data_IF_399641363014
#
_entry.id   IF_399641363014
#
_cell.length_a   1.000
_cell.length_b   1.000
_cell.length_c   1.000
_cell.angle_alpha   90.00
_cell.angle_beta   90.00
_cell.angle_gamma   90.00
#
_symmetry.space_group_name_H-M   'P 1'
#
loop_
_entity.id
_entity.type
_entity.pdbx_description
1 polymer ?
#
# COMPACT_ATOMS: atom_id res chain seq x y z
N UNK A 1 41.02 28.95 50.87
CA UNK A 1 39.86 29.55 51.35
C UNK A 1 39.09 28.38 52.10
N UNK A 2 38.33 28.37 53.19
CA UNK A 2 37.81 27.78 54.39
C UNK A 2 36.49 27.41 54.19
N UNK A 3 36.38 25.92 54.84
CA UNK A 3 35.15 24.73 54.84
C UNK A 3 33.76 25.87 55.30
N UNK A 4 32.77 24.89 55.07
CA UNK A 4 31.48 24.58 56.22
C UNK A 4 30.48 26.01 56.56
N UNK A 5 29.38 25.49 56.48
CA UNK A 5 28.48 25.25 57.54
C UNK A 5 27.00 24.93 57.06
N UNK A 6 26.34 24.00 57.46
CA UNK A 6 25.02 23.27 57.64
C UNK A 6 24.03 23.89 58.39
N UNK A 7 22.65 24.01 58.82
CA UNK A 7 21.61 23.68 59.70
C UNK A 7 20.74 24.70 59.07
N UNK A 8 19.22 24.46 58.64
CA UNK A 8 18.27 23.40 59.51
C UNK A 8 17.78 24.36 60.79
N UNK A 9 16.12 24.37 60.80
CA UNK A 9 14.92 24.45 61.36
C UNK A 9 13.77 25.00 60.92
N UNK A 10 12.44 24.73 60.72
CA UNK A 10 11.77 23.61 61.69
C UNK A 10 11.00 24.80 62.49
N UNK A 11 9.76 25.22 62.05
CA UNK A 11 8.72 25.17 63.55
C UNK A 11 7.73 25.99 62.78
N UNK A 12 6.25 25.96 62.35
CA UNK A 12 5.12 25.09 63.02
C UNK A 12 4.06 26.32 64.05
N UNK A 13 3.00 25.77 64.25
CA UNK A 13 2.12 26.49 65.22
C UNK A 13 1.21 27.46 64.17
N UNK A 14 -0.19 26.94 63.47
CA UNK A 14 -1.53 26.74 64.06
C UNK A 14 -2.50 27.96 64.80
N UNK A 15 -3.66 27.96 64.48
CA UNK A 15 -5.14 28.09 65.28
C UNK A 15 -4.97 29.38 65.30
N UNK A 16 -6.53 30.10 65.32
CA UNK A 16 -7.84 29.44 65.55
C UNK A 16 -9.11 30.07 65.03
N UNK A 17 -10.00 29.80 64.26
CA UNK A 17 -11.68 29.68 64.52
C UNK A 17 -12.17 31.16 65.19
N UNK A 18 -13.18 31.62 64.48
CA UNK A 18 -14.91 31.28 64.85
C UNK A 18 -16.11 31.62 63.93
N UNK A 19 -16.46 30.09 63.68
CA UNK A 19 -17.89 30.00 64.51
C UNK A 19 -18.92 30.79 63.10
N UNK A 20 -20.11 30.52 62.84
CA UNK A 20 -21.18 29.25 63.44
C UNK A 20 -22.41 29.49 62.98
N UNK A 21 -23.52 28.80 62.16
CA UNK A 21 -24.72 28.61 62.05
C UNK A 21 -25.21 27.64 61.50
N UNK A 22 -26.01 27.17 62.33
CA UNK A 22 -26.69 25.56 61.94
C UNK A 22 -27.98 24.91 61.50
N UNK A 23 -28.72 24.65 60.62
CA UNK A 23 -29.55 23.54 60.16
C UNK A 23 -30.91 23.83 60.47
N UNK A 24 -31.99 23.58 60.15
CA UNK A 24 -32.07 21.73 59.67
C UNK A 24 -33.21 21.67 58.22
N UNK A 25 -33.14 20.64 57.97
CA UNK A 25 -34.46 19.70 56.92
C UNK A 25 -34.20 19.28 55.65
N UNK A 26 -34.17 18.02 55.74
CA UNK A 26 -33.74 17.22 54.62
C UNK A 26 -35.42 16.50 53.94
N UNK A 27 -35.10 16.15 52.64
CA UNK A 27 -35.97 14.93 52.08
C UNK A 27 -35.05 14.65 51.20
N UNK A 28 -35.17 13.24 51.34
CA UNK A 28 -34.71 11.82 50.22
C UNK A 28 -35.02 12.11 49.40
N UNK A 29 -34.33 12.00 48.02
CA UNK A 29 -34.91 11.72 46.63
C UNK A 29 -33.98 10.53 46.89
N UNK A 30 -34.75 9.41 46.73
CA UNK A 30 -34.47 8.25 46.10
C UNK A 30 -34.68 8.21 44.63
N UNK A 31 -33.34 7.89 44.09
CA UNK A 31 -33.45 7.41 42.44
C UNK A 31 -33.59 6.00 42.67
N UNK A 32 -34.89 5.80 41.98
CA UNK A 32 -35.03 4.90 41.41
C UNK A 32 -34.29 4.40 39.87
N UNK A 33 -33.36 3.69 40.33
CA UNK A 33 -32.47 2.58 39.30
C UNK A 33 -33.88 1.97 38.64
N UNK A 34 -34.32 2.20 37.51
CA UNK A 34 -35.16 1.83 36.81
C UNK A 34 -34.31 0.88 35.61
N UNK A 35 -33.80 -0.03 35.30
CA UNK A 35 -33.41 -1.19 34.53
C UNK A 35 -33.90 -0.43 33.14
N UNK A 36 -33.53 -0.13 32.33
CA UNK A 36 -33.83 -0.26 31.23
C UNK A 36 -32.65 -0.88 30.30
N UNK A 37 -32.92 -2.17 30.15
CA UNK A 37 -31.84 -2.68 29.59
C UNK A 37 -33.12 -3.54 28.25
N UNK A 38 -32.70 -3.08 27.18
CA UNK A 38 -32.93 -3.05 25.87
C UNK A 38 -32.99 -1.80 25.06
N UNK A 39 -32.34 -0.89 24.55
CA UNK A 39 -32.46 -0.44 23.04
C UNK A 39 -31.12 0.26 22.39
N UNK A 40 -29.90 -1.11 22.72
CA UNK A 40 -28.92 -0.43 21.94
C UNK A 40 -29.15 -1.34 21.03
N UNK A 41 -29.71 -0.75 20.12
CA UNK A 41 -30.45 -1.05 18.58
C UNK A 41 -29.35 -0.33 17.87
N UNK A 42 -28.28 -0.94 17.64
CA UNK A 42 -27.81 -0.68 16.19
C UNK A 42 -27.48 0.33 15.56
N UNK A 43 -26.63 1.41 15.83
CA UNK A 43 -26.52 2.44 14.94
C UNK A 43 -24.91 2.15 14.38
N UNK A 44 -25.45 1.28 13.00
CA UNK A 44 -24.53 0.77 12.08
C UNK A 44 -23.90 2.27 11.31
N UNK A 45 -22.96 2.98 11.27
CA UNK A 45 -22.87 3.83 10.96
C UNK A 45 -22.89 3.55 9.64
N UNK A 46 -23.96 4.61 8.60
CA UNK A 46 -23.85 4.24 7.32
C UNK A 46 -22.42 4.09 6.23
N UNK A 47 -22.75 3.10 5.38
CA UNK A 47 -21.38 2.10 5.01
C UNK A 47 -21.12 3.66 3.88
N UNK A 48 -19.66 3.68 4.07
CA UNK A 48 -19.07 5.19 2.89
C UNK A 48 -19.68 5.45 2.00
N UNK A 49 -20.35 6.22 1.67
CA UNK A 49 -20.27 6.75 0.46
C UNK A 49 -19.53 6.77 -0.93
N UNK A 50 -18.22 5.76 -0.41
CA UNK A 50 -16.74 5.48 -1.36
C UNK A 50 -17.77 4.77 -2.31
N UNK A 51 -18.87 3.31 -1.71
CA UNK A 51 -19.06 2.42 -2.76
C UNK A 51 -20.23 3.02 -3.57
N UNK A 52 -21.23 3.91 -3.48
CA UNK A 52 -22.10 4.86 -4.64
C UNK A 52 -21.58 5.37 -5.29
N UNK A 53 -20.18 6.01 -5.19
CA UNK A 53 -19.36 6.46 -6.41
C UNK A 53 -18.60 5.14 -7.11
N UNK A 54 -18.46 4.16 -6.81
CA UNK A 54 -17.37 2.89 -6.88
C UNK A 54 -18.78 2.70 -7.85
N UNK A 55 -20.18 2.50 -7.77
CA UNK A 55 -21.06 1.85 -8.95
C UNK A 55 -21.61 3.06 -9.49
N UNK A 56 -21.59 4.58 -9.77
CA UNK A 56 -21.70 5.12 -10.50
C UNK A 56 -20.64 5.65 -11.58
N UNK A 57 -19.16 5.14 -11.14
CA UNK A 57 -18.68 5.40 -12.21
C UNK A 57 -17.86 4.23 -13.02
N UNK A 58 -18.41 3.19 -12.93
CA UNK A 58 -18.42 1.70 -13.42
C UNK A 58 -19.30 1.78 -14.39
N UNK A 59 -20.23 2.32 -14.66
CA UNK A 59 -20.97 2.15 -15.99
C UNK A 59 -20.48 2.23 -17.12
N UNK A 60 -19.83 2.03 -17.32
CA UNK A 60 -18.68 1.66 -18.90
C UNK A 60 -19.42 0.56 -19.29
N UNK A 61 -20.04 0.20 -20.47
CA UNK A 61 -21.11 -0.74 -21.20
C UNK A 61 -19.88 -1.69 -21.25
N UNK A 62 -20.05 -2.99 -20.18
CA UNK A 62 -19.84 -4.15 -20.52
C UNK A 62 -20.78 -4.86 -19.53
N UNK A 63 -21.70 -6.04 -20.15
CA UNK A 63 -22.81 -6.37 -20.04
C UNK A 63 -21.81 -7.90 -19.24
N UNK A 64 -22.48 -7.79 -17.63
CA UNK A 64 -22.44 -9.41 -17.29
C UNK A 64 -22.25 -11.03 -17.91
N UNK A 65 -21.56 -10.96 -18.42
CA UNK A 65 -21.26 -12.37 -19.47
C UNK A 65 -20.33 -13.53 -18.61
N UNK A 66 -20.95 -14.69 -17.87
CA UNK A 66 -20.44 -15.46 -17.38
C UNK A 66 -19.13 -15.52 -16.81
N UNK A 67 -19.34 -15.13 -15.61
CA UNK A 67 -17.87 -15.17 -14.44
C UNK A 67 -17.63 -16.67 -14.25
N UNK A 68 -17.90 -17.51 -14.70
CA UNK A 68 -17.77 -19.35 -14.44
C UNK A 68 -16.36 -19.55 -15.26
N UNK A 69 -16.06 -18.80 -16.40
CA UNK A 69 -14.82 -19.48 -17.26
C UNK A 69 -13.34 -18.93 -16.77
N UNK A 70 -13.24 -18.07 -16.22
CA UNK A 70 -11.91 -17.66 -15.31
C UNK A 70 -11.43 -18.78 -14.89
N UNK A 71 -10.33 -19.43 -15.48
CA UNK A 71 -9.32 -20.40 -15.04
C UNK A 71 -8.96 -20.28 -13.42
N UNK A 72 -8.92 -21.38 -12.51
CA UNK A 72 -8.43 -21.12 -11.42
C UNK A 72 -7.07 -21.02 -10.75
N UNK A 73 -6.27 -21.03 -11.86
CA UNK A 73 -5.33 -20.93 -12.27
C UNK A 73 -4.51 -19.91 -12.92
N UNK A 74 -3.25 -19.29 -12.70
CA UNK A 74 -2.32 -18.16 -13.60
C UNK A 74 -1.04 -18.69 -13.47
N UNK A 75 -0.26 -19.06 -14.57
CA UNK A 75 1.19 -19.52 -14.52
C UNK A 75 1.97 -18.09 -14.93
N UNK A 76 3.02 -17.85 -14.31
CA UNK A 76 3.63 -16.39 -14.70
C UNK A 76 5.14 -17.47 -15.02
N UNK A 77 5.30 -17.12 -15.98
CA UNK A 77 6.49 -17.51 -16.77
C UNK A 77 7.79 -16.62 -16.89
N UNK A 78 8.82 -16.46 -15.61
CA UNK A 78 9.75 -15.74 -16.13
C UNK A 78 10.79 -15.63 -17.63
N UNK A 79 11.22 -14.40 -18.52
CA UNK A 79 12.13 -14.44 -19.09
C UNK A 79 13.04 -13.22 -18.39
N UNK A 80 13.88 -13.59 -17.75
CA UNK A 80 14.90 -13.21 -17.51
C UNK A 80 15.94 -12.38 -18.85
N UNK A 81 16.15 -12.85 -19.96
CA UNK A 81 16.65 -13.04 -20.70
C UNK A 81 15.77 -11.68 -21.75
N UNK A 82 14.62 -10.93 -21.35
CA UNK A 82 14.42 -9.65 -21.59
C UNK A 82 15.29 -8.37 -20.70
N UNK A 83 15.94 -8.23 -20.00
CA UNK A 83 16.76 -7.94 -19.11
C UNK A 83 18.07 -8.17 -18.53
N UNK A 84 18.90 -8.52 -19.68
CA UNK A 84 20.07 -9.55 -19.62
C UNK A 84 21.47 -8.45 -18.66
N UNK A 85 20.77 -7.29 -18.46
CA UNK A 85 21.82 -5.89 -17.95
C UNK A 85 20.81 -5.90 -16.58
N UNK A 86 19.84 -6.81 -15.76
CA UNK A 86 19.55 -6.62 -14.76
C UNK A 86 19.72 -6.03 -13.60
N UNK A 87 20.23 -4.91 -13.07
CA UNK A 87 20.76 -4.46 -11.68
C UNK A 87 19.49 -4.14 -10.26
N UNK A 88 19.77 -4.53 -9.19
CA UNK A 88 19.25 -4.12 -7.89
C UNK A 88 19.85 -2.76 -7.63
N UNK A 89 18.86 -1.89 -7.40
CA UNK A 89 19.16 -0.25 -7.27
C UNK A 89 18.57 0.06 -5.84
N UNK A 90 19.43 0.41 -5.24
CA UNK A 90 19.24 0.36 -3.25
C UNK A 90 19.97 -0.58 -2.23
N UNK A 91 19.04 -1.24 -1.36
CA UNK A 91 20.18 -2.31 -0.35
C UNK A 91 19.99 -3.56 -1.17
N UNK A 92 20.66 -4.65 -0.63
CA UNK A 92 20.93 -5.87 -0.99
C UNK A 92 19.45 -6.82 -0.36
N UNK A 93 18.31 -6.07 0.15
CA UNK A 93 17.73 -7.29 0.37
C UNK A 93 16.39 -6.51 0.10
N UNK A 94 15.32 -7.61 0.19
CA UNK A 94 13.70 -7.47 -0.32
C UNK A 94 12.90 -6.21 -0.10
N UNK A 95 13.62 -5.49 0.39
CA UNK A 95 12.71 -4.13 1.29
C UNK A 95 12.71 -3.16 0.58
N UNK A 96 14.22 -2.86 0.93
CA UNK A 96 14.93 -1.27 0.12
C UNK A 96 15.94 -1.34 -1.01
N UNK A 97 15.54 -2.43 -1.69
CA UNK A 97 16.28 -2.75 -2.85
C UNK A 97 15.00 -3.11 -3.67
N UNK A 98 15.08 -2.90 -4.73
CA UNK A 98 14.32 -3.01 -6.43
C UNK A 98 15.21 -3.43 -7.87
N UNK A 99 14.43 -4.56 -7.91
CA UNK A 99 15.46 -4.34 -9.44
C UNK A 99 14.84 -4.06 -10.80
N UNK A 100 15.79 -3.41 -11.49
CA UNK A 100 15.54 -2.71 -12.86
C UNK A 100 16.18 -3.29 -13.65
N UNK A 101 15.38 -3.17 -15.11
CA UNK A 101 15.83 -3.83 -16.82
C UNK A 101 16.70 -2.63 -17.15
N UNK A 102 18.18 -3.10 -17.00
CA UNK A 102 19.18 -1.83 -17.77
C UNK A 102 19.05 -0.83 -17.13
N UNK A 103 19.76 -0.36 -16.70
CA UNK A 103 19.67 0.89 -15.76
C UNK A 103 20.55 1.78 -16.60
N UNK A 104 21.15 1.62 -16.95
CA UNK A 104 22.50 2.55 -17.83
C UNK A 104 21.25 2.98 -19.32
N UNK A 105 20.60 2.02 -19.86
CA UNK A 105 19.66 2.02 -20.67
C UNK A 105 18.42 3.14 -20.45
N UNK A 106 17.89 3.21 -19.04
CA UNK A 106 17.11 4.33 -18.69
C UNK A 106 17.18 5.92 -18.85
N UNK A 107 18.69 6.19 -18.60
CA UNK A 107 18.82 7.74 -18.69
C UNK A 107 19.57 8.02 -20.13
N UNK A 108 20.16 7.20 -21.01
CA UNK A 108 21.01 7.51 -22.45
C UNK A 108 20.22 6.99 -23.40
N UNK A 109 18.66 7.05 -23.15
CA UNK A 109 18.14 7.20 -24.16
C UNK A 109 17.75 8.11 -25.12
N UNK A 110 18.01 8.74 -26.51
CA UNK A 110 17.68 9.58 -27.21
C UNK A 110 16.92 10.40 -26.38
N UNK A 111 16.79 11.67 -25.76
CA UNK A 111 16.13 12.69 -26.07
C UNK A 111 14.22 12.32 -24.89
N UNK A 112 14.79 10.79 -24.12
CA UNK A 112 13.63 10.66 -23.44
C UNK A 112 14.12 11.06 -21.92
N UNK A 113 13.93 11.56 -20.71
CA UNK A 113 14.38 11.88 -19.85
C UNK A 113 14.33 10.33 -18.80
N UNK A 114 14.76 10.43 -17.87
CA UNK A 114 14.27 9.03 -16.95
C UNK A 114 13.46 9.36 -16.13
N UNK A 115 12.33 8.86 -15.64
CA UNK A 115 11.41 9.51 -14.73
C UNK A 115 10.88 7.74 -14.28
N UNK A 116 10.99 8.21 -12.65
CA UNK A 116 10.78 7.21 -11.92
C UNK A 116 9.31 7.73 -11.03
N UNK A 117 8.50 6.83 -10.95
CA UNK A 117 7.29 6.86 -9.75
C UNK A 117 7.37 6.21 -8.60
N UNK A 118 7.17 6.26 -7.67
CA UNK A 118 7.77 5.24 -6.44
C UNK A 118 6.44 5.46 -4.76
N UNK A 119 6.08 4.97 -4.98
CA UNK A 119 4.47 4.86 -4.31
C UNK A 119 4.82 3.83 -2.75
N UNK A 120 4.37 4.30 -1.73
CA UNK A 120 4.41 3.44 -0.22
C UNK A 120 5.98 3.39 -0.31
N UNK A 121 6.76 4.65 -0.03
CA UNK A 121 7.64 4.76 0.46
C UNK A 121 8.20 4.62 1.93
N UNK A 122 7.10 5.15 2.65
CA UNK A 122 7.22 4.83 4.06
C UNK A 122 8.60 4.62 4.97
N UNK A 123 9.39 5.36 5.00
CA UNK A 123 10.59 5.74 5.53
C UNK A 123 11.85 4.96 4.74
N UNK A 124 11.18 4.04 3.65
CA UNK A 124 12.30 3.96 2.76
C UNK A 124 12.63 4.30 1.43
N UNK A 125 13.77 5.03 1.13
CA UNK A 125 13.59 5.56 -0.05
C UNK A 125 14.93 5.14 -0.84
N UNK A 126 15.91 4.10 -0.63
CA UNK A 126 17.07 3.56 -0.83
C UNK A 126 16.90 3.36 -2.54
N UNK A 127 15.82 2.91 -2.70
CA UNK A 127 15.71 2.82 -4.34
C UNK A 127 15.36 4.09 -4.75
N UNK A 128 14.77 4.62 -4.29
CA UNK A 128 14.83 6.17 -5.22
C UNK A 128 15.61 6.94 -4.80
N UNK A 129 16.88 7.02 -3.91
CA UNK A 129 18.16 7.98 -3.41
C UNK A 129 18.83 6.84 -4.48
N UNK A 130 18.73 5.52 -5.28
CA UNK A 130 19.52 5.17 -6.07
C UNK A 130 19.43 5.21 -7.77
N UNK A 131 18.20 5.61 -7.91
CA UNK A 131 17.74 6.04 -8.81
C UNK A 131 17.83 7.21 -9.51
N UNK A 132 18.08 8.20 -8.02
CA UNK A 132 18.11 9.74 -8.37
C UNK A 132 19.72 9.78 -8.69
N UNK A 133 20.74 9.21 -7.89
CA UNK A 133 22.07 9.54 -8.21
C UNK A 133 22.49 8.39 -9.48
N UNK A 134 21.48 7.88 -10.37
CA UNK A 134 21.99 7.64 -11.36
C UNK A 134 21.18 8.63 -12.64
N UNK A 135 20.80 9.54 -12.26
CA UNK A 135 19.91 11.17 -13.00
C UNK A 135 18.49 10.79 -13.10
N UNK A 136 17.86 9.92 -12.80
CA UNK A 136 16.35 9.64 -13.16
C UNK A 136 15.66 11.08 -12.06
N UNK A 137 15.00 11.73 -12.91
CA UNK A 137 13.88 12.13 -11.88
C UNK A 137 12.98 11.65 -11.27
N UNK A 138 12.97 11.63 -9.79
CA UNK A 138 12.77 11.12 -9.07
C UNK A 138 11.24 11.40 -8.14
N UNK A 139 10.32 10.61 -7.99
CA UNK A 139 8.78 11.06 -7.45
C UNK A 139 8.44 9.90 -6.42
N UNK A 140 8.47 10.14 -5.29
CA UNK A 140 8.08 9.49 -4.27
C UNK A 140 6.70 9.66 -3.54
N UNK A 141 6.03 9.01 -3.21
CA UNK A 141 4.14 9.20 -2.96
C UNK A 141 3.75 8.05 -1.50
N UNK A 142 3.42 9.32 -0.55
CA UNK A 142 3.37 8.72 1.02
C UNK A 142 1.93 9.68 1.53
N UNK A 143 0.98 8.42 1.82
CA UNK A 143 -0.61 9.48 1.92
C UNK A 143 -0.14 9.53 3.75
N UNK A 144 0.54 9.10 4.54
CA UNK A 144 0.68 8.71 5.82
C UNK A 144 1.44 10.19 6.56
N UNK A 145 0.14 10.69 7.07
CA UNK A 145 0.86 12.28 7.35
C UNK A 145 1.96 12.56 8.79
N UNK A 146 1.74 10.80 9.11
CA UNK A 146 3.34 10.81 10.21
C UNK A 146 4.42 10.43 9.57
N UNK A 147 4.87 9.64 8.56
CA UNK A 147 5.46 9.64 7.55
C UNK A 147 5.88 10.68 6.88
N UNK A 148 5.00 11.49 5.82
CA UNK A 148 5.18 12.97 5.22
C UNK A 148 6.63 13.81 5.98
N UNK A 149 6.72 13.99 7.29
CA UNK A 149 7.54 15.24 7.66
C UNK A 149 9.27 14.59 7.02
N UNK A 150 9.41 12.67 7.59
CA UNK A 150 10.46 12.31 7.64
C UNK A 150 10.68 11.86 5.90
N UNK A 151 9.78 12.10 4.92
CA UNK A 151 9.81 11.72 4.03
C UNK A 151 10.51 12.88 3.13
N UNK A 152 9.16 13.87 3.55
CA UNK A 152 9.80 14.91 2.86
C UNK A 152 11.26 15.72 2.76
N UNK A 153 11.76 15.27 4.24
CA UNK A 153 13.43 16.15 4.42
C UNK A 153 14.43 15.11 3.75
N UNK A 154 14.02 13.69 3.37
CA UNK A 154 14.51 13.05 2.73
C UNK A 154 14.97 13.10 1.22
N UNK A 155 13.62 13.15 0.75
CA UNK A 155 13.60 13.90 -0.84
C UNK A 155 14.30 15.23 -1.45
N UNK A 156 14.02 16.02 -0.12
CA UNK A 156 14.64 17.28 -0.26
C UNK A 156 16.05 17.17 -0.59
N UNK A 157 16.57 16.42 0.71
CA UNK A 157 18.17 16.16 0.61
C UNK A 157 18.38 15.46 -0.63
N UNK A 158 18.36 14.25 -0.86
CA UNK A 158 18.66 13.84 -2.42
C UNK A 158 18.44 14.54 -3.58
N UNK A 159 17.30 15.74 -3.66
CA UNK A 159 16.94 16.71 -4.77
C UNK A 159 16.18 15.83 -5.99
N UNK A 160 15.39 15.08 -5.34
CA UNK A 160 13.77 14.46 -5.67
C UNK A 160 12.60 14.95 -5.03
N UNK A 161 11.38 14.84 -6.25
CA UNK A 161 9.92 15.20 -5.66
C UNK A 161 9.24 14.35 -4.34
N UNK A 162 9.15 15.05 -3.51
CA UNK A 162 7.97 14.72 -2.74
C UNK A 162 6.57 14.71 -2.94
N UNK A 163 5.39 14.28 -2.63
CA UNK A 163 4.24 14.34 -3.06
C UNK A 163 3.11 13.70 -1.66
N UNK A 164 2.73 14.41 -0.94
CA UNK A 164 2.24 13.85 0.17
C UNK A 164 0.77 13.39 -0.08
N UNK A 165 0.71 12.66 -1.13
CA UNK A 165 -0.42 11.90 -1.46
C UNK A 165 -0.35 10.62 -1.58
N UNK A 166 -1.43 9.21 -1.98
CA UNK A 166 -1.03 8.20 -2.32
C UNK A 166 -1.75 7.57 -3.67
N UNK A 167 -1.53 6.73 -4.05
CA UNK A 167 -2.16 6.18 -4.96
C UNK A 167 -3.53 5.32 -4.91
N UNK A 168 -4.65 5.15 -5.33
CA UNK A 168 -5.94 4.93 -5.45
C UNK A 168 -6.19 4.46 -6.73
N UNK A 169 -8.14 4.06 -6.48
CA UNK A 169 -8.88 3.46 -7.16
C UNK A 169 -9.06 4.97 -7.68
N UNK A 170 -9.80 5.83 -7.34
CA UNK A 170 -10.18 7.25 -7.35
C UNK A 170 -9.51 8.50 -6.98
N UNK A 171 -9.57 9.71 -7.33
CA UNK A 171 -8.97 10.97 -6.90
C UNK A 171 -10.20 11.02 -5.63
N UNK A 172 -9.62 11.43 -4.44
CA UNK A 172 -10.46 11.11 -2.83
C UNK A 172 -9.82 11.21 -2.02
N UNK A 173 -10.56 11.80 -0.99
CA UNK A 173 -10.01 12.16 0.46
C UNK A 173 -10.84 10.88 1.37
N UNK A 174 -10.18 9.54 2.06
CA UNK A 174 -10.85 8.54 2.26
C UNK A 174 -10.78 9.20 3.82
N UNK A 175 -11.13 8.54 4.71
CA UNK A 175 -11.14 9.16 6.34
C UNK A 175 -10.50 8.39 7.18
N UNK A 176 -10.08 8.34 8.21
CA UNK A 176 -9.73 7.39 9.16
C UNK A 176 -10.55 6.35 8.99
N UNK A 177 -9.86 4.89 9.15
CA UNK A 177 -10.29 3.58 9.26
C UNK A 177 -11.13 3.27 7.58
N UNK A 178 -10.35 4.02 7.16
CA UNK A 178 -11.30 3.58 5.21
C UNK A 178 -10.06 3.20 4.18
N UNK A 179 -8.60 3.37 5.06
CA UNK A 179 -7.49 2.82 3.74
C UNK A 179 -7.25 1.55 4.66
N UNK A 180 -6.66 0.52 4.12
CA UNK A 180 -5.88 -0.26 4.97
C UNK A 180 -4.42 0.18 5.00
N UNK A 181 -4.02 -0.38 5.87
CA UNK A 181 -2.41 -0.17 5.86
C UNK A 181 -1.10 -0.77 6.08
N UNK A 182 -1.78 -1.98 6.76
CA UNK A 182 -0.78 -3.66 6.53
C UNK A 182 -1.55 -4.18 5.83
N UNK A 183 -1.35 -5.05 5.12
CA UNK A 183 -2.21 -6.33 3.96
C UNK A 183 -2.66 -7.47 4.64
N UNK A 184 -3.77 -7.80 4.73
CA UNK A 184 -4.31 -8.85 5.62
C UNK A 184 -4.50 -9.91 5.13
N UNK A 185 -3.34 -11.02 5.64
CA UNK A 185 -3.84 -12.09 5.64
C UNK A 185 -4.95 -12.21 6.62
N UNK A 186 -6.10 -12.79 5.94
CA UNK A 186 -7.29 -13.45 6.74
C UNK A 186 -7.27 -13.93 7.99
N UNK A 187 -7.53 -13.59 9.14
CA UNK A 187 -7.11 -13.43 10.37
C UNK A 187 -5.86 -12.87 11.08
N UNK A 188 -5.33 -12.18 10.46
CA UNK A 188 -4.35 -10.87 10.67
C UNK A 188 -4.05 -10.09 9.86
N UNK A 189 -4.72 -8.90 10.63
CA UNK A 189 -4.41 -7.39 10.46
C UNK A 189 -5.43 -6.49 10.32
N UNK A 190 -5.14 -5.83 11.10
CA UNK A 190 -6.55 -4.64 11.86
C UNK A 190 -5.97 -3.61 11.63
N UNK A 191 -5.09 -2.82 11.10
CA UNK A 191 -4.26 -1.24 11.15
C UNK A 191 -4.93 -1.20 9.54
N UNK A 192 -5.76 0.47 10.01
CA UNK A 192 -6.20 1.19 8.85
C UNK A 192 -5.44 2.67 8.77
N UNK A 193 -5.31 3.45 8.12
CA UNK A 193 -5.23 4.57 8.15
C UNK A 193 -6.24 5.46 9.60
N UNK A 194 -5.07 6.38 10.23
CA UNK A 194 -5.90 6.46 11.57
C UNK A 194 -6.12 8.40 11.09
N UNK A 195 -5.60 8.43 10.11
CA UNK A 195 -5.76 10.27 9.89
C UNK A 195 -6.03 9.87 8.32
N UNK A 196 -6.70 11.17 8.10
CA UNK A 196 -7.11 11.11 6.09
C UNK A 196 -6.17 10.92 5.42
N UNK A 197 -6.41 10.27 4.36
CA UNK A 197 -5.18 10.13 3.45
C UNK A 197 -6.06 10.70 1.83
N UNK A 198 -4.69 11.24 0.95
CA UNK A 198 -5.59 12.29 -0.05
C UNK A 198 -4.43 10.68 -0.84
N UNK A 199 -5.69 10.32 -1.91
CA UNK A 199 -5.40 9.42 -2.56
C UNK A 199 -5.81 9.86 -4.04
N UNK A 200 -4.99 9.72 -5.14
CA UNK A 200 -5.14 10.23 -6.39
C UNK A 200 -5.22 8.81 -7.48
N UNK A 201 -6.09 8.52 -8.46
CA UNK A 201 -5.99 7.72 -9.91
C UNK A 201 -4.19 8.04 -10.36
N UNK A 202 -3.66 6.91 -10.99
CA UNK A 202 -2.41 7.06 -11.68
C UNK A 202 -2.50 7.70 -13.32
N UNK A 203 -3.58 8.18 -13.71
CA UNK A 203 -3.47 8.96 -14.81
C UNK A 203 -3.88 10.77 -14.16
N UNK A 204 -4.22 10.89 -13.25
CA UNK A 204 -4.71 11.97 -12.72
C UNK A 204 -2.81 12.67 -12.00
N UNK A 205 -2.28 11.86 -11.28
CA UNK A 205 -1.11 12.01 -10.92
C UNK A 205 -0.33 12.51 -12.51
N UNK A 206 0.03 11.63 -13.41
CA UNK A 206 0.40 11.32 -14.76
C UNK A 206 0.43 13.08 -15.26
N UNK A 207 -0.92 13.10 -15.17
CA UNK A 207 -1.64 14.64 -16.18
C UNK A 207 -0.80 15.51 -14.99
N UNK A 208 -0.70 15.63 -14.01
CA UNK A 208 -0.60 16.82 -13.23
C UNK A 208 0.74 16.92 -12.81
N UNK A 209 1.60 15.81 -13.17
CA UNK A 209 3.12 16.46 -13.10
C UNK A 209 3.59 16.25 -14.80
N UNK A 210 2.51 16.29 -15.75
CA UNK A 210 3.13 16.55 -17.31
C UNK A 210 4.19 15.52 -17.71
N UNK A 211 3.89 14.04 -16.96
CA UNK A 211 4.47 12.85 -17.61
C UNK A 211 3.34 12.10 -18.53
N UNK A 212 4.06 11.91 -19.50
CA UNK A 212 3.26 11.05 -20.64
C UNK A 212 3.59 9.61 -20.35
N UNK A 213 4.66 9.10 -20.38
CA UNK A 213 5.64 7.99 -19.67
C UNK A 213 6.29 7.98 -18.31
N UNK A 214 6.07 6.60 -17.99
CA UNK A 214 7.59 6.90 -16.62
C UNK A 214 8.05 5.48 -17.56
N UNK A 215 9.56 5.92 -16.90
CA UNK A 215 10.70 4.62 -17.38
C UNK A 215 10.63 3.79 -16.32
N UNK A 216 9.99 3.96 -14.87
CA UNK A 216 9.96 2.97 -13.94
C UNK A 216 8.99 3.36 -12.92
N UNK A 217 8.08 2.05 -12.89
CA UNK A 217 6.92 2.74 -12.01
C UNK A 217 6.91 1.90 -10.60
N UNK A 218 7.41 1.60 -9.32
CA UNK A 218 7.34 1.16 -8.30
C UNK A 218 5.93 1.03 -7.60
N UNK A 219 5.01 -0.02 -7.42
CA UNK A 219 4.27 -0.31 -6.35
C UNK A 219 4.04 -1.04 -4.98
N UNK A 220 4.23 -0.35 -4.12
CA UNK A 220 4.28 -1.31 -2.86
C UNK A 220 3.70 -0.39 -1.62
N UNK A 221 2.32 -0.36 -1.41
CA UNK A 221 1.18 -0.22 -0.90
C UNK A 221 0.26 -0.74 -0.14
N UNK A 222 0.81 -2.32 0.22
CA UNK A 222 0.17 -3.04 1.35
C UNK A 222 -0.78 -3.18 1.06
N UNK A 223 -1.02 -3.89 -0.07
CA UNK A 223 -2.62 -4.01 -0.44
C UNK A 223 -3.19 -3.45 -1.76
N UNK A 224 -2.84 -1.95 -1.59
CA UNK A 224 -3.92 -1.12 -2.40
C UNK A 224 -3.29 -1.28 -3.77
N UNK A 225 -2.38 -2.33 -4.01
CA UNK A 225 -1.69 -2.29 -5.56
C UNK A 225 -3.32 -2.36 -6.73
N UNK A 226 -4.24 -3.66 -5.80
CA UNK A 226 -5.08 -4.12 -7.24
C UNK A 226 -6.36 -3.13 -7.36
N UNK A 227 -6.07 -2.17 -6.30
CA UNK A 227 -7.07 -1.22 -7.00
C UNK A 227 -6.38 0.16 -8.26
N UNK A 228 -5.11 0.10 -8.20
CA UNK A 228 -4.94 0.78 -9.14
C UNK A 228 -4.44 -0.01 -10.26
N UNK A 229 -4.63 -1.26 -10.65
CA UNK A 229 -4.24 -2.09 -11.14
C UNK A 229 -4.65 -2.12 -12.80
N UNK A 230 -5.71 -1.25 -13.20
CA UNK A 230 -6.38 -1.23 -15.03
C UNK A 230 -5.73 -0.01 -15.01
N UNK A 231 -5.43 1.06 -14.03
CA UNK A 231 -4.65 2.46 -14.67
C UNK A 231 -3.44 2.01 -14.89
N UNK A 232 -2.90 0.95 -13.84
CA UNK A 232 -1.30 0.50 -14.64
C UNK A 232 -1.39 -0.46 -15.51
N UNK A 233 -2.40 -0.92 -16.24
CA UNK A 233 -2.39 -1.62 -17.58
C UNK A 233 -2.89 -0.25 -19.06
N UNK A 234 -3.47 0.70 -18.18
CA UNK A 234 -3.33 1.73 -19.32
C UNK A 234 -2.47 2.96 -19.61
N UNK A 235 -1.69 2.92 -18.29
CA UNK A 235 -0.20 4.14 -18.48
C UNK A 235 0.68 3.38 -18.98
N UNK A 236 1.61 4.09 -19.98
CA UNK A 236 2.49 4.13 -20.42
C UNK A 236 4.25 4.30 -19.30
N UNK A 237 4.94 3.32 -19.58
CA UNK A 237 5.86 2.69 -18.29
C UNK A 237 6.66 1.67 -19.62
N UNK A 238 7.91 1.70 -18.98
CA UNK A 238 9.02 0.51 -19.07
C UNK A 238 9.29 -0.61 -18.57
N UNK A 239 9.63 -0.09 -17.42
CA UNK A 239 9.52 -1.13 -16.06
C UNK A 239 8.32 -0.54 -15.28
N UNK A 240 7.59 -1.98 -14.94
CA UNK A 240 6.67 -2.04 -13.87
C UNK A 240 7.24 -2.99 -12.88
N UNK A 241 7.25 -2.47 -11.23
CA UNK A 241 8.06 -3.66 -10.59
C UNK A 241 6.52 -3.00 -8.71
N UNK A 242 6.40 -4.66 -8.19
CA UNK A 242 5.23 -4.56 -7.68
C UNK A 242 5.51 -5.16 -6.49
N UNK A 243 5.28 -4.95 -5.10
CA UNK A 243 4.68 -6.41 -3.92
C UNK A 243 3.19 -6.36 -4.14
N UNK A 244 3.36 -7.87 -4.74
CA UNK A 244 2.02 -8.51 -4.84
C UNK A 244 1.61 -8.98 -3.93
N UNK A 245 0.59 -8.74 -3.00
CA UNK A 245 -0.23 -9.14 -2.14
C UNK A 245 -0.84 -9.56 -2.07
N UNK A 246 -1.49 -10.84 -1.70
CA UNK A 246 -2.15 -11.74 -2.49
C UNK A 246 -3.19 -12.34 -0.83
N UNK A 247 -4.71 -12.27 -0.70
CA UNK A 247 -4.85 -13.25 0.89
C UNK A 247 -4.68 -14.33 0.70
N UNK A 248 -4.38 -15.29 1.79
CA UNK A 248 -3.68 -16.36 1.48
C UNK A 248 -4.96 -17.37 2.00
N UNK A 249 -5.90 -16.94 2.25
CA UNK A 249 -7.30 -17.88 2.47
C UNK A 249 -8.00 -18.03 0.77
N UNK A 250 -7.80 -17.10 -0.15
CA UNK A 250 -8.60 -17.15 -1.35
C UNK A 250 -7.66 -17.83 -2.41
N UNK A 251 -6.27 -17.74 -2.45
CA UNK A 251 -4.89 -17.91 -3.00
C UNK A 251 -3.75 -18.62 -2.37
N UNK A 252 -3.30 -19.28 -3.41
CA UNK A 252 -2.02 -20.36 -2.67
C UNK A 252 -1.19 -19.77 -4.31
N UNK A 253 0.47 -19.77 -3.78
CA UNK A 253 1.36 -19.40 -4.48
C UNK A 253 2.42 -20.41 -4.56
N UNK A 254 2.23 -21.19 -6.33
CA UNK A 254 3.47 -22.19 -5.83
C UNK A 254 4.43 -21.76 -6.42
N UNK A 255 5.58 -21.78 -6.38
CA UNK A 255 6.96 -21.90 -6.71
C UNK A 255 7.66 -23.13 -7.61
N UNK A 256 7.68 -23.42 -8.59
CA UNK A 256 8.81 -24.32 -8.92
C UNK A 256 10.08 -23.84 -9.63
N UNK A 257 10.96 -24.47 -9.13
CA UNK A 257 12.31 -24.67 -10.38
C UNK A 257 12.32 -25.75 -10.71
N UNK A 258 12.44 -25.68 -11.95
CA UNK A 258 12.94 -27.48 -12.31
C UNK A 258 13.91 -27.97 -11.65
N UNK A 259 13.47 -29.19 -12.34
CA UNK A 259 14.03 -30.31 -11.23
C UNK A 259 15.60 -30.24 -10.99
N UNK A 260 16.22 -30.66 -9.85
CA UNK A 260 17.37 -30.09 -9.42
C UNK A 260 18.51 -31.02 -9.63
N UNK A 261 18.89 -30.97 -11.33
CA UNK A 261 19.78 -31.64 -12.10
C UNK A 261 19.86 -31.18 -13.34
N UNK A 262 19.46 -29.27 -13.48
CA UNK A 262 19.33 -29.07 -14.59
C UNK A 262 20.66 -27.77 -14.53
N UNK A 263 21.48 -27.18 -15.19
CA UNK A 263 22.54 -25.80 -14.51
C UNK A 263 21.38 -24.60 -14.84
N UNK A 264 21.33 -24.06 -13.23
CA UNK A 264 21.76 -22.71 -12.77
C UNK A 264 20.59 -21.55 -14.27
N UNK A 265 19.92 -21.65 -14.90
CA UNK A 265 19.22 -21.15 -16.04
C UNK A 265 17.75 -21.36 -16.33
N UNK A 266 17.04 -22.14 -14.89
CA UNK A 266 16.05 -23.06 -15.04
C UNK A 266 14.76 -21.47 -14.33
N UNK A 267 14.04 -20.90 -15.36
CA UNK A 267 12.81 -20.31 -15.23
C UNK A 267 12.21 -20.28 -14.23
N UNK A 268 11.96 -19.42 -13.33
CA UNK A 268 11.12 -19.66 -12.05
C UNK A 268 9.55 -19.48 -12.37
N UNK A 269 9.00 -20.71 -12.06
CA UNK A 269 7.80 -21.01 -12.91
C UNK A 269 6.69 -20.65 -11.49
N UNK A 270 6.11 -19.51 -11.19
CA UNK A 270 5.04 -19.16 -10.29
C UNK A 270 3.75 -19.15 -11.00
N UNK A 271 3.02 -20.04 -10.50
CA UNK A 271 1.64 -20.57 -10.46
C UNK A 271 1.36 -19.98 -9.23
N UNK A 272 0.19 -18.98 -9.41
CA UNK A 272 -1.33 -18.03 -8.55
C UNK A 272 -2.85 -19.37 -8.91
N UNK A 273 -2.72 -20.06 -7.55
CA UNK A 273 -3.78 -20.64 -7.99
C UNK A 273 -4.92 -20.28 -6.67
N UNK A 274 -5.99 -19.77 -7.33
CA UNK A 274 -7.75 -20.01 -6.46
C UNK A 274 -8.14 -20.96 -5.73
N UNK A 275 -7.68 -20.46 -4.29
CA UNK A 275 -8.75 -21.25 -3.70
C UNK A 275 -10.49 -21.77 -3.74
N UNK A 276 -10.69 -23.07 -4.82
CA UNK A 276 -11.46 -22.94 -5.01
C UNK A 276 -12.94 -23.29 -3.56
N UNK A 277 -12.67 -23.67 -2.44
CA UNK A 277 -13.66 -24.09 -1.52
C UNK A 277 -13.70 -22.62 -0.42
N UNK A 278 -13.17 -21.41 -1.19
CA UNK A 278 -13.48 -19.39 -0.62
C UNK A 278 -14.82 -19.66 -1.51
N UNK A 279 -15.71 -19.22 -0.63
CA UNK A 279 -17.15 -19.17 -1.42
C UNK A 279 -17.14 -17.88 -1.74
N UNK A 280 -17.46 -17.58 -3.13
CA UNK A 280 -17.65 -16.26 -3.75
C UNK A 280 -18.53 -15.59 -2.64
N UNK A 281 -19.83 -15.80 -2.02
CA UNK A 281 -20.32 -15.24 -1.10
C UNK A 281 -20.53 -14.44 0.38
N UNK A 282 -19.47 -15.15 0.78
CA UNK A 282 -19.33 -14.81 2.01
C UNK A 282 -19.00 -13.57 1.93
N UNK A 283 -19.49 -12.27 2.66
CA UNK A 283 -19.25 -10.50 2.12
C UNK A 283 -17.88 -10.76 2.11
N UNK A 284 -17.05 -10.30 0.92
CA UNK A 284 -15.59 -10.13 0.52
C UNK A 284 -15.54 -8.44 1.58
N UNK A 285 -14.49 -8.45 2.43
CA UNK A 285 -14.21 -6.94 2.65
C UNK A 285 -14.33 -5.64 1.62
N UNK A 286 -14.01 -6.80 0.62
CA UNK A 286 -13.71 -6.35 -0.88
C UNK A 286 -14.90 -6.32 -2.36
N UNK A 287 -14.93 -5.61 -3.20
CA UNK A 287 -16.29 -5.37 -3.59
C UNK A 287 -16.39 -6.65 -4.70
N UNK A 288 -17.45 -8.02 -4.42
CA UNK A 288 -17.19 -9.31 -4.76
C UNK A 288 -17.42 -9.58 -6.90
N UNK A 289 -16.14 -8.29 -7.20
CA UNK A 289 -16.31 -8.61 -8.92
C UNK A 289 -15.02 -8.22 -9.58
N UNK A 290 -13.62 -8.06 -8.64
CA UNK A 290 -12.84 -8.18 -9.51
C UNK A 290 -11.49 -9.54 -8.82
N UNK A 291 -11.86 -9.90 -9.62
CA UNK A 291 -11.05 -11.17 -10.15
C UNK A 291 -9.36 -11.00 -9.86
N UNK A 292 -8.50 -11.37 -9.07
CA UNK A 292 -6.86 -10.75 -9.48
C UNK A 292 -6.51 -11.73 -10.94
N UNK A 293 -6.72 -12.92 -10.77
CA UNK A 293 -6.20 -13.54 -12.08
C UNK A 293 -6.35 -12.80 -13.05
N UNK A 294 -7.62 -12.73 -13.48
CA UNK A 294 -8.13 -11.65 -14.23
C UNK A 294 -7.00 -10.37 -14.63
N UNK A 295 -7.06 -9.95 -13.45
CA UNK A 295 -6.28 -8.23 -13.59
C UNK A 295 -5.06 -8.70 -14.34
N UNK A 296 -4.39 -9.49 -13.58
CA UNK A 296 -3.07 -10.06 -14.03
C UNK A 296 -3.10 -10.71 -15.41
N UNK A 297 -3.77 -10.98 -16.22
CA UNK A 297 -3.81 -11.64 -17.23
C UNK A 297 -4.15 -10.66 -18.32
N UNK A 298 -4.87 -9.30 -17.52
CA UNK A 298 -4.94 -8.12 -18.20
C UNK A 298 -3.34 -7.06 -18.30
N UNK A 299 -2.99 -7.39 -17.50
CA UNK A 299 -1.29 -6.74 -17.36
C UNK A 299 -0.37 -7.74 -18.35
N UNK A 300 -0.26 -9.08 -18.18
CA UNK A 300 0.20 -9.80 -19.30
C UNK A 300 -0.16 -9.76 -20.46
N UNK A 301 -1.47 -9.43 -20.72
CA UNK A 301 -1.78 -8.93 -22.32
C UNK A 301 -0.73 -7.76 -23.03
N UNK A 302 -0.18 -6.93 -21.98
CA UNK A 302 0.78 -5.53 -22.80
C UNK A 302 2.39 -5.96 -22.40
N UNK A 303 2.28 -6.72 -21.32
CA UNK A 303 3.65 -6.89 -20.59
C UNK A 303 3.91 -8.12 -20.44
N UNK A 304 5.43 -8.43 -20.33
CA UNK A 304 6.16 -9.90 -19.84
C UNK A 304 6.76 -9.88 -18.41
N UNK A 305 6.49 -11.04 -17.26
CA UNK A 305 7.47 -11.13 -16.77
C UNK A 305 8.81 -11.18 -16.16
N UNK A 306 9.77 -10.59 -15.90
CA UNK A 306 11.19 -11.07 -16.50
C UNK A 306 11.25 -10.97 -14.87
N UNK A 307 10.94 -11.58 -13.64
CA UNK A 307 11.36 -11.59 -13.02
C UNK A 307 10.81 -11.49 -11.64
N UNK A 308 10.83 -12.14 -10.82
CA UNK A 308 9.65 -12.65 -9.36
C UNK A 308 10.74 -13.09 -8.47
N UNK A 309 10.92 -12.07 -7.49
CA UNK A 309 11.27 -12.30 -5.88
C UNK A 309 10.13 -12.40 -5.15
N UNK A 310 10.26 -13.67 -4.74
CA UNK A 310 9.47 -14.46 -3.42
C UNK A 310 9.79 -13.54 -2.28
N UNK A 311 9.02 -12.95 -1.33
CA UNK A 311 9.63 -12.87 -0.06
C UNK A 311 10.03 -13.92 0.95
N UNK A 312 10.62 -13.30 1.47
CA UNK A 312 11.97 -14.29 2.46
C UNK A 312 11.02 -15.03 3.58
N UNK A 313 9.96 -13.82 3.92
CA UNK A 313 9.79 -13.86 5.63
C UNK A 313 8.09 -14.02 5.34
N UNK A 314 7.42 -13.76 4.08
CA UNK A 314 6.03 -14.06 4.01
C UNK A 314 5.82 -14.59 3.01
N UNK A 315 4.88 -15.83 2.87
CA UNK A 315 4.65 -16.15 1.96
C UNK A 315 3.09 -15.88 0.93
N UNK A 316 2.96 -14.70 1.54
CA UNK A 316 1.43 -14.21 0.85
C UNK A 316 1.67 -13.52 -0.02
N UNK A 317 3.20 -12.57 -0.07
CA UNK A 317 3.39 -11.71 -0.96
C UNK A 317 5.11 -11.83 -1.61
N UNK A 318 4.69 -11.18 -2.88
CA UNK A 318 6.09 -11.37 -3.68
C UNK A 318 6.27 -9.96 -4.49
N UNK A 319 7.49 -9.73 -4.64
CA UNK A 319 8.08 -8.44 -5.56
C UNK A 319 7.68 -9.22 -7.15
N UNK A 320 7.31 -8.78 -7.84
CA UNK A 320 7.41 -9.30 -9.18
C UNK A 320 7.27 -7.99 -9.99
N UNK A 321 8.52 -8.33 -11.41
CA UNK A 321 8.91 -7.18 -12.29
C UNK A 321 8.18 -7.69 -13.58
N UNK A 322 7.90 -6.46 -14.48
CA UNK A 322 7.19 -6.67 -15.97
C UNK A 322 8.05 -5.83 -16.55
N UNK A 323 7.93 -5.88 -17.75
CA UNK A 323 8.72 -5.30 -19.07
C UNK A 323 7.44 -5.17 -19.64
N UNK A 324 7.22 -3.99 -20.01
CA UNK A 324 6.62 -3.61 -21.55
C UNK A 324 6.77 -3.72 -22.69
N UNK A 325 5.90 -4.79 -23.51
CA UNK A 325 6.36 -5.73 -24.23
C UNK A 325 5.57 -4.86 -25.43
N UNK A 326 4.20 -4.92 -25.25
CA UNK A 326 3.44 -3.85 -26.20
C UNK A 326 2.88 -2.97 -25.96
N UNK A 327 2.65 -1.84 -26.91
CA UNK A 327 2.73 -0.55 -26.75
C UNK A 327 1.45 -0.23 -27.13
N UNK A 328 0.67 0.74 -26.80
CA UNK A 328 -0.47 1.19 -27.84
C UNK A 328 0.08 1.56 -28.75
N UNK A 329 -0.30 1.55 -29.93
CA UNK A 329 0.18 2.38 -31.18
C UNK A 329 -0.86 3.79 -30.94
#
# INVERSE_FOLDING_TARGET
MRRFRRLSSTDSTEREKSRAGQLPGGIFVVFLLFFCCGFLLLFRPPAPRFLDQILNGAQGDDSVQEQSDVPTELQMTVDESLCPNAARMGTQDVEGGWFTCDPEALIGGEGKGCVVSSFGIRGDWNFDEAMQKKGCEVHGFEPSPDEQPKSQGAYESMGAHFHPFGLGLADATVGPGESPFRWPGIDYLKETNTLPWTLKRLPTIMESLGHSRLSFLKIDIEGGEWDSWMDVVNTDWDVFATELHFPPKEYFIVHKRGNDAVPATETLETTIVRNGAYPRNEEPADPPWVDRIYLLRKLLAVSDVWKIEPHPDDKSCMNVYFKRTKRRE
#
